data_IF_341463863375
#
_entry.id   IF_341463863375
#
_cell.length_a   1.000
_cell.length_b   1.000
_cell.length_c   1.000
_cell.angle_alpha   90.00
_cell.angle_beta   90.00
_cell.angle_gamma   90.00
#
_symmetry.space_group_name_H-M   'P 1'
#
loop_
_entity.id
_entity.type
_entity.pdbx_description
1 polymer ?
#
# COMPACT_ATOMS: atom_id res chain seq x y z
N UNK A 1 -4.67 -7.62 -35.42
CA UNK A 1 -5.65 -8.29 -34.06
C UNK A 1 -6.36 -6.69 -34.37
N UNK A 2 -7.35 -7.08 -33.35
CA UNK A 2 -8.74 -6.12 -33.42
C UNK A 2 -8.65 -5.42 -31.75
N UNK A 3 -8.91 -4.48 -31.46
CA UNK A 3 -8.62 -3.58 -30.60
C UNK A 3 -8.97 -4.50 -29.10
N UNK A 4 -9.99 -5.28 -29.34
CA UNK A 4 -10.49 -5.95 -28.28
C UNK A 4 -9.62 -7.00 -27.67
N UNK A 5 -9.00 -8.02 -28.93
CA UNK A 5 -8.13 -8.77 -28.91
C UNK A 5 -6.75 -8.42 -28.16
N UNK A 6 -6.31 -7.12 -28.65
CA UNK A 6 -5.38 -6.65 -28.35
C UNK A 6 -5.24 -5.67 -26.59
N UNK A 7 -6.34 -5.51 -26.35
CA UNK A 7 -6.70 -5.00 -24.94
C UNK A 7 -6.45 -6.37 -24.28
N UNK A 8 -7.14 -7.30 -24.59
CA UNK A 8 -6.77 -8.52 -23.87
C UNK A 8 -5.20 -9.54 -23.73
N UNK A 9 -4.93 -9.66 -24.78
CA UNK A 9 -3.64 -9.63 -24.43
C UNK A 9 -2.46 -9.00 -24.13
N UNK A 10 -2.73 -7.79 -24.04
CA UNK A 10 -2.02 -6.46 -22.94
C UNK A 10 -2.28 -6.50 -22.19
N UNK A 11 -3.28 -6.78 -21.32
CA UNK A 11 -3.95 -6.36 -20.36
C UNK A 11 -4.50 -4.69 -20.25
N UNK A 12 -4.81 -4.37 -20.93
CA UNK A 12 -5.37 -3.09 -20.93
C UNK A 12 -6.77 -2.82 -21.52
N UNK A 13 -7.08 -1.85 -20.95
CA UNK A 13 -8.59 -1.52 -21.81
C UNK A 13 -8.91 -1.19 -22.88
N UNK A 14 -9.57 -1.51 -23.70
CA UNK A 14 -10.32 -0.94 -25.00
C UNK A 14 -9.84 0.61 -25.51
N UNK A 15 -10.37 1.52 -24.42
CA UNK A 15 -10.60 2.47 -24.62
C UNK A 15 -9.20 2.81 -24.43
N UNK A 16 -7.95 2.61 -23.70
CA UNK A 16 -6.98 2.62 -23.78
C UNK A 16 -5.94 2.60 -24.76
N UNK A 17 -6.31 1.29 -25.57
CA UNK A 17 -5.91 0.79 -26.89
C UNK A 17 -6.13 1.82 -27.90
N UNK A 18 -7.78 2.64 -28.04
CA UNK A 18 -7.91 3.82 -28.93
C UNK A 18 -7.24 4.75 -28.76
N UNK A 19 -6.89 5.37 -27.20
CA UNK A 19 -6.14 6.25 -27.28
C UNK A 19 -4.69 6.13 -27.47
N UNK A 20 -3.94 4.48 -27.46
CA UNK A 20 -2.31 4.61 -28.05
C UNK A 20 -2.49 4.87 -29.76
N UNK A 21 -3.71 4.19 -30.34
CA UNK A 21 -4.23 4.42 -32.11
C UNK A 21 -4.09 6.09 -32.08
N UNK A 22 -4.94 6.82 -31.41
CA UNK A 22 -5.11 8.62 -31.59
C UNK A 22 -4.19 9.14 -31.48
N UNK A 23 -2.72 8.53 -30.56
CA UNK A 23 -1.88 9.50 -30.32
C UNK A 23 -0.46 9.06 -31.39
N UNK A 24 -0.87 8.22 -32.14
CA UNK A 24 0.09 7.18 -33.56
C UNK A 24 1.42 6.87 -32.53
N UNK A 25 0.87 6.15 -31.03
CA UNK A 25 2.01 5.41 -30.55
C UNK A 25 1.51 4.10 -30.94
N UNK A 26 0.48 3.40 -31.56
CA UNK A 26 0.26 2.13 -31.77
C UNK A 26 -0.08 2.28 -33.34
N UNK A 27 0.90 1.12 -33.77
CA UNK A 27 0.14 1.01 -35.73
C UNK A 27 -0.95 1.01 -36.02
N UNK A 28 -1.88 1.41 -36.35
CA UNK A 28 -3.52 0.37 -36.54
C UNK A 28 -3.40 1.40 -37.94
N UNK A 29 -4.27 0.48 -38.65
CA UNK A 29 -4.98 0.59 -39.78
C UNK A 29 -6.38 0.95 -39.67
N UNK A 30 -7.55 1.65 -39.98
CA UNK A 30 -8.56 1.80 -40.12
C UNK A 30 -9.23 0.75 -41.37
N UNK A 31 -10.38 -0.12 -40.64
CA UNK A 31 -10.68 -0.93 -41.69
C UNK A 31 -12.07 -0.90 -41.00
N UNK A 32 -12.89 -0.39 -42.17
CA UNK A 32 -14.37 -0.19 -42.48
C UNK A 32 -14.70 0.85 -40.75
N UNK A 33 -15.39 0.31 -39.69
CA UNK A 33 -16.08 0.78 -38.73
C UNK A 33 -14.88 0.56 -37.38
N UNK A 34 -13.49 -0.16 -37.72
CA UNK A 34 -12.95 -0.72 -36.39
C UNK A 34 -11.33 -0.59 -36.70
N UNK A 35 -10.37 -0.92 -36.10
CA UNK A 35 -9.50 -0.25 -36.26
C UNK A 35 -8.10 -2.24 -35.94
N UNK A 36 -7.69 -2.21 -37.50
CA UNK A 36 -6.28 -3.47 -36.95
C UNK A 36 -5.54 -3.06 -36.74
N UNK A 37 -4.40 -3.30 -35.80
CA UNK A 37 -3.39 -3.52 -34.85
C UNK A 37 -2.16 -4.05 -35.45
N UNK A 38 -1.36 -3.62 -36.45
CA UNK A 38 -0.30 -3.55 -37.19
C UNK A 38 1.06 -3.63 -36.50
N UNK A 39 0.94 -5.01 -35.45
CA UNK A 39 2.21 -4.98 -34.43
C UNK A 39 2.16 -5.90 -33.62
N UNK A 40 3.39 -6.46 -32.65
CA UNK A 40 2.86 -7.23 -31.74
C UNK A 40 2.36 -6.86 -30.79
N UNK A 41 1.82 -7.38 -29.63
CA UNK A 41 1.94 -6.73 -28.44
C UNK A 41 2.47 -6.57 -27.31
N UNK A 42 2.37 -5.03 -27.47
CA UNK A 42 2.95 -4.83 -26.46
C UNK A 42 2.80 -4.64 -24.98
N UNK A 43 3.10 -5.55 -24.43
CA UNK A 43 2.32 -5.58 -22.82
C UNK A 43 2.44 -3.85 -22.27
N UNK A 44 1.81 -3.30 -21.55
CA UNK A 44 2.33 -2.26 -20.85
C UNK A 44 3.85 -2.52 -20.51
N UNK A 45 5.07 -1.54 -20.68
CA UNK A 45 5.93 -1.55 -19.95
C UNK A 45 5.65 -1.40 -18.13
N UNK A 46 6.18 -2.25 -17.48
CA UNK A 46 5.59 -2.05 -16.30
C UNK A 46 5.31 -1.11 -15.10
N UNK A 47 4.38 -1.37 -14.50
CA UNK A 47 3.45 -0.36 -13.67
C UNK A 47 4.50 0.92 -13.78
N UNK A 48 3.76 2.03 -14.03
CA UNK A 48 4.49 3.34 -14.20
C UNK A 48 5.15 3.88 -13.10
N UNK A 49 6.31 3.89 -13.45
CA UNK A 49 7.54 4.23 -12.05
C UNK A 49 6.71 5.08 -10.72
N UNK A 50 6.99 5.04 -9.94
CA UNK A 50 5.85 5.91 -9.04
C UNK A 50 7.07 7.43 -8.89
N UNK A 51 6.37 8.40 -8.77
CA UNK A 51 7.16 9.71 -8.41
C UNK A 51 7.76 9.42 -7.33
N UNK A 52 9.06 10.54 -7.21
CA UNK A 52 10.06 10.60 -6.11
C UNK A 52 9.45 10.95 -5.17
N UNK A 53 8.06 11.89 -5.00
CA UNK A 53 7.46 11.79 -3.61
C UNK A 53 7.04 10.69 -3.17
N UNK A 54 6.20 9.84 -4.06
CA UNK A 54 5.54 8.51 -3.54
C UNK A 54 6.95 7.77 -3.17
N UNK A 55 7.89 7.71 -3.86
CA UNK A 55 9.12 6.32 -3.21
C UNK A 55 9.48 6.57 -1.66
N UNK A 56 9.80 8.45 -1.50
CA UNK A 56 10.29 9.01 -0.63
C UNK A 56 9.06 8.30 0.60
N UNK A 57 7.78 8.61 0.19
CA UNK A 57 6.52 8.70 1.15
C UNK A 57 6.75 6.79 1.48
N UNK A 58 6.69 6.38 0.89
CA UNK A 58 6.88 4.58 0.81
C UNK A 58 8.20 4.12 1.72
N UNK A 59 9.17 4.82 1.56
CA UNK A 59 10.33 4.05 1.94
C UNK A 59 10.13 5.02 3.58
N UNK A 60 9.91 6.35 3.32
CA UNK A 60 10.03 6.31 5.07
C UNK A 60 8.76 5.63 5.33
N UNK A 61 7.52 5.57 5.31
CA UNK A 61 6.54 4.89 6.02
C UNK A 61 7.02 3.16 6.33
N UNK A 62 7.81 2.42 5.29
CA UNK A 62 8.43 1.12 5.76
C UNK A 62 9.55 1.20 6.58
N UNK A 63 10.44 2.40 6.64
CA UNK A 63 11.30 2.75 7.90
C UNK A 63 10.28 3.27 9.24
N UNK A 64 9.94 3.70 9.04
CA UNK A 64 9.03 4.86 10.20
C UNK A 64 8.14 3.04 10.72
N UNK A 65 7.85 2.47 10.00
CA UNK A 65 6.55 1.41 10.18
C UNK A 65 4.91 1.95 10.28
N UNK A 66 5.24 3.07 10.28
CA UNK A 66 4.13 4.07 10.38
C UNK A 66 3.54 4.94 9.03
N UNK A 67 2.51 5.42 9.00
CA UNK A 67 2.22 6.45 8.12
C UNK A 67 1.73 8.09 9.07
N UNK A 68 2.56 8.06 9.87
CA UNK A 68 2.76 9.57 10.70
C UNK A 68 3.48 10.49 9.30
N UNK A 69 2.63 11.67 9.64
CA UNK A 69 2.77 12.63 8.96
C UNK A 69 2.66 12.70 7.24
N UNK A 70 2.12 11.51 6.91
CA UNK A 70 1.17 11.55 5.68
C UNK A 70 -0.45 11.74 5.88
N UNK A 71 -0.93 13.01 4.66
CA UNK A 71 -2.42 13.14 4.71
C UNK A 71 -3.14 13.24 3.65
N UNK A 72 -4.34 13.08 3.32
CA UNK A 72 -4.73 13.43 2.84
C UNK A 72 -4.63 11.73 1.14
N UNK A 73 -4.56 12.33 0.44
CA UNK A 73 -4.40 11.51 -1.23
C UNK A 73 -3.21 10.68 -1.01
N UNK A 74 -2.06 11.25 -0.49
CA UNK A 74 -0.71 10.37 -0.36
C UNK A 74 -0.82 9.37 0.73
N UNK A 75 -1.34 9.92 1.97
CA UNK A 75 -1.58 8.48 2.87
C UNK A 75 -2.07 7.65 2.32
N UNK A 76 -3.53 7.80 1.84
CA UNK A 76 -4.47 6.87 1.04
C UNK A 76 -3.31 5.62 0.05
N UNK A 77 -2.76 6.48 -0.94
CA UNK A 77 -1.72 5.62 -1.93
C UNK A 77 -0.77 4.80 -0.94
N UNK A 78 0.18 5.65 -0.20
CA UNK A 78 1.11 4.64 0.70
C UNK A 78 0.50 3.37 1.20
N UNK A 79 -0.60 3.52 1.76
CA UNK A 79 -1.15 2.67 2.53
C UNK A 79 -1.65 1.33 1.58
N UNK A 80 -2.04 2.03 0.75
CA UNK A 80 -2.40 1.01 -0.14
C UNK A 80 -1.30 0.02 -1.15
N UNK A 81 -0.21 0.53 -1.19
CA UNK A 81 1.35 0.37 -1.39
C UNK A 81 2.06 -0.92 -0.97
N UNK A 82 1.94 -0.25 0.51
CA UNK A 82 1.91 -1.55 1.94
C UNK A 82 1.23 -2.61 1.27
N UNK A 83 -0.13 -2.50 1.45
CA UNK A 83 -0.40 -3.63 1.66
C UNK A 83 -0.55 -4.71 0.14
N UNK A 84 -0.41 -3.94 -0.89
CA UNK A 84 0.10 -4.22 -2.51
C UNK A 84 1.72 -5.08 -1.85
N UNK A 85 2.49 -4.76 -1.16
CA UNK A 85 4.03 -5.47 -1.04
C UNK A 85 3.28 -6.08 0.12
N UNK A 86 2.39 -6.30 0.97
CA UNK A 86 2.02 -7.44 2.01
C UNK A 86 1.70 -8.78 1.30
N UNK A 87 0.98 -8.22 0.32
CA UNK A 87 -0.19 -8.91 -0.10
C UNK A 87 0.90 -9.63 -1.59
N UNK A 88 1.84 -9.48 -1.97
CA UNK A 88 2.78 -10.03 -3.05
C UNK A 88 3.22 -11.34 -2.83
N UNK A 89 3.46 -12.06 -3.40
CA UNK A 89 4.15 -13.51 -3.75
C UNK A 89 5.93 -13.58 -4.26
N UNK A 90 5.80 -11.80 -4.95
CA UNK A 90 7.17 -11.88 -5.86
C UNK A 90 6.76 -10.01 -5.13
N UNK A 91 7.55 -9.69 -4.13
CA UNK A 91 7.90 -8.19 -3.54
C UNK A 91 8.53 -7.57 -4.25
N UNK A 92 9.96 -8.19 -4.60
CA UNK A 92 11.22 -7.52 -5.06
C UNK A 92 10.81 -6.86 -6.86
N UNK A 93 9.99 -7.75 -7.02
CA UNK A 93 9.83 -7.34 -8.97
C UNK A 93 8.65 -6.30 -8.63
N UNK A 94 7.83 -5.95 -8.11
CA UNK A 94 6.61 -4.71 -7.44
C UNK A 94 7.57 -3.67 -6.86
N UNK A 95 8.70 -3.75 -6.15
CA UNK A 95 9.40 -2.85 -5.43
C UNK A 95 10.12 -2.14 -7.16
N UNK A 96 10.87 -2.97 -7.91
CA UNK A 96 11.40 -3.03 -9.08
C UNK A 96 10.72 -2.08 -10.00
N UNK A 97 9.79 -2.22 -10.18
CA UNK A 97 8.86 -1.32 -10.87
C UNK A 97 8.52 -0.34 -10.33
N UNK A 98 8.12 0.04 -9.15
CA UNK A 98 8.13 1.04 -8.39
C UNK A 98 9.50 1.91 -8.64
N UNK A 99 10.27 1.35 -8.63
CA UNK A 99 11.37 2.05 -8.95
C UNK A 99 11.80 2.43 -10.63
N UNK A 100 10.98 2.05 -11.53
CA UNK A 100 11.34 1.95 -12.96
C UNK A 100 12.99 0.78 -12.91
N UNK A 101 13.02 0.12 -12.40
CA UNK A 101 14.29 -0.86 -12.56
C UNK A 101 15.18 -0.06 -12.87
N UNK A 102 15.34 1.17 -11.76
CA UNK A 102 16.36 1.81 -11.35
C UNK A 102 16.51 1.61 -10.02
N UNK A 103 18.20 1.34 -9.26
CA UNK A 103 18.16 1.17 -7.68
C UNK A 103 18.36 2.22 -7.51
N UNK A 104 18.04 2.75 -6.02
CA UNK A 104 18.50 3.89 -5.43
C UNK A 104 19.69 4.50 -5.44
N UNK A 105 20.48 5.43 -6.10
CA UNK A 105 21.85 5.94 -5.67
C UNK A 105 22.58 5.89 -4.58
N UNK A 106 21.66 6.20 -3.34
CA UNK A 106 22.13 5.98 -1.91
C UNK A 106 21.44 4.98 -1.02
N UNK A 107 22.35 4.25 -0.40
CA UNK A 107 21.63 2.84 0.11
C UNK A 107 21.76 3.72 1.80
N UNK A 108 21.08 3.49 2.36
CA UNK A 108 20.59 4.00 3.78
C UNK A 108 19.17 3.44 4.47
N UNK A 109 19.36 3.50 5.91
CA UNK A 109 18.13 2.75 6.25
C UNK A 109 16.43 3.00 5.93
N UNK A 110 16.35 3.95 4.92
CA UNK A 110 14.73 3.79 4.51
C UNK A 110 15.03 3.04 3.45
N UNK A 111 15.92 3.47 2.35
CA UNK A 111 16.54 2.43 1.38
C UNK A 111 17.08 1.33 0.73
N UNK A 112 17.38 0.28 2.00
CA UNK A 112 17.77 -0.72 2.26
C UNK A 112 16.92 -1.97 1.28
N UNK A 113 15.71 -1.90 1.94
CA UNK A 113 14.59 -3.00 1.33
C UNK A 113 14.76 -2.48 -0.02
N UNK A 114 14.46 -1.49 -0.76
CA UNK A 114 14.39 -1.17 -2.08
C UNK A 114 15.86 -2.12 -2.98
N UNK A 115 17.43 -1.51 -1.91
CA UNK A 115 18.01 -2.79 -2.86
C UNK A 115 18.18 -3.88 -2.55
N UNK A 116 17.66 -4.82 -1.25
CA UNK A 116 17.33 -6.09 -1.37
C UNK A 116 16.50 -6.56 -2.74
N UNK A 117 15.22 -5.64 -3.07
CA UNK A 117 14.62 -5.97 -4.02
C UNK A 117 15.37 -6.08 -5.50
N UNK A 118 16.31 -5.63 -5.64
CA UNK A 118 17.67 -5.67 -6.61
C UNK A 118 18.07 -6.79 -6.80
N UNK A 119 18.42 -7.38 -5.70
CA UNK A 119 18.89 -8.56 -5.53
C UNK A 119 17.86 -9.82 -5.15
N UNK A 120 16.65 -9.85 -6.00
CA UNK A 120 15.43 -10.61 -5.82
C UNK A 120 15.49 -11.24 -4.27
N UNK A 121 15.78 -10.57 -3.19
CA UNK A 121 15.64 -11.04 -1.94
C UNK A 121 14.00 -11.38 -1.46
N UNK A 122 13.32 -11.73 -2.24
CA UNK A 122 11.94 -12.22 -1.60
C UNK A 122 11.65 -12.48 -0.36
N UNK A 123 12.48 -13.38 0.32
CA UNK A 123 12.59 -13.59 1.43
C UNK A 123 12.44 -12.49 2.57
N UNK A 124 13.44 -11.64 2.59
CA UNK A 124 14.00 -10.36 3.43
C UNK A 124 12.71 -9.22 3.15
N UNK A 125 12.01 -9.24 2.00
CA UNK A 125 11.52 -8.11 1.90
C UNK A 125 10.03 -8.28 2.59
N UNK A 126 9.50 -10.05 2.48
CA UNK A 126 8.58 -10.61 2.90
C UNK A 126 8.63 -10.60 4.79
N UNK A 127 9.75 -10.94 5.34
CA UNK A 127 9.99 -10.53 6.33
C UNK A 127 9.91 -9.30 7.21
N UNK A 128 10.50 -8.21 6.48
CA UNK A 128 10.89 -6.87 7.16
C UNK A 128 9.29 -6.43 6.65
N UNK A 129 8.71 -6.57 5.96
CA UNK A 129 7.40 -5.51 5.65
C UNK A 129 6.21 -6.06 6.43
N UNK A 130 6.18 -7.62 6.81
CA UNK A 130 5.31 -8.24 7.65
C UNK A 130 5.63 -8.18 8.91
N UNK A 131 6.89 -8.32 9.06
CA UNK A 131 7.37 -8.40 10.84
C UNK A 131 6.95 -7.29 11.27
N UNK A 132 5.68 -7.06 12.55
CA UNK A 132 5.94 -6.08 13.46
C UNK A 132 6.41 -6.60 14.81
N UNK A 133 7.37 -6.12 15.47
CA UNK A 133 7.73 -6.46 17.10
C UNK A 133 6.63 -5.83 17.84
N UNK A 134 6.46 -6.65 18.85
CA UNK A 134 5.85 -6.25 20.11
C UNK A 134 5.53 -4.73 20.74
N UNK A 135 4.64 -4.18 20.04
CA UNK A 135 4.85 -2.05 20.50
C UNK A 135 4.19 -2.21 21.49
N UNK A 136 5.50 -1.20 22.19
CA UNK A 136 4.79 -0.42 23.31
C UNK A 136 4.13 0.43 23.18
N UNK A 137 2.98 0.44 23.19
CA UNK A 137 1.95 1.46 23.18
C UNK A 137 1.22 2.07 24.23
N UNK A 138 1.77 2.41 25.30
CA UNK A 138 1.75 3.02 26.35
C UNK A 138 1.12 4.75 26.18
N UNK A 139 1.70 5.21 25.42
CA UNK A 139 1.37 6.73 25.12
C UNK A 139 0.26 6.50 23.98
N UNK A 140 -0.70 7.11 24.19
CA UNK A 140 -1.74 7.35 23.45
C UNK A 140 -1.84 8.02 22.21
N UNK A 141 -0.81 8.61 22.06
CA UNK A 141 -0.70 9.01 20.34
C UNK A 141 0.12 8.18 19.19
N UNK A 142 0.47 7.08 20.01
CA UNK A 142 1.78 6.20 19.69
C UNK A 142 0.45 5.25 19.11
N UNK A 143 -0.56 4.76 20.40
CA UNK A 143 -1.46 3.95 19.90
C UNK A 143 -2.42 4.48 18.80
N UNK A 144 -2.66 5.59 18.96
CA UNK A 144 -3.64 6.59 17.52
C UNK A 144 -2.84 6.21 16.18
N UNK A 145 -1.96 6.91 16.34
CA UNK A 145 -0.99 6.50 15.13
C UNK A 145 -1.13 4.61 14.75
N UNK A 146 -0.63 4.10 15.47
CA UNK A 146 -0.35 2.31 15.27
C UNK A 146 -1.96 2.35 14.46
N UNK A 147 -3.05 2.40 15.52
CA UNK A 147 -4.35 1.47 14.68
C UNK A 147 -4.64 2.36 13.93
N UNK A 148 -4.52 3.77 13.16
CA UNK A 148 -5.06 4.32 12.28
C UNK A 148 -4.26 4.02 10.95
N UNK A 149 -2.79 3.61 11.24
CA UNK A 149 -1.59 2.92 10.39
C UNK A 149 -2.15 1.69 9.69
N UNK A 150 -2.33 0.62 10.58
CA UNK A 150 -2.81 -0.68 10.06
C UNK A 150 -4.03 -0.62 9.66
N UNK A 151 -5.18 0.07 9.96
CA UNK A 151 -6.69 0.02 9.76
C UNK A 151 -6.60 0.73 8.12
N UNK A 152 -5.79 1.72 7.87
CA UNK A 152 -5.69 2.29 6.36
C UNK A 152 -5.05 1.43 5.93
N UNK A 153 -3.79 0.96 6.50
CA UNK A 153 -2.78 -0.32 4.97
C UNK A 153 -4.15 -1.68 5.18
N UNK A 154 -4.76 -2.20 5.67
CA UNK A 154 -5.81 -2.24 5.49
C UNK A 154 -7.30 -2.56 4.25
N UNK A 155 -6.73 -1.06 4.73
CA UNK A 155 -8.12 -0.35 3.62
C UNK A 155 -9.43 0.06 3.75
N UNK A 156 -9.38 -0.11 5.52
CA UNK A 156 -10.73 -0.28 5.94
C UNK A 156 -11.18 0.88 7.03
N UNK A 157 -12.89 1.39 6.55
CA UNK A 157 -13.18 2.07 7.54
C UNK A 157 -12.91 2.33 8.48
N UNK A 158 -13.40 3.28 9.62
CA UNK A 158 -13.38 3.14 11.15
C UNK A 158 -14.80 2.56 11.21
N UNK A 159 -15.85 2.49 10.70
CA UNK A 159 -17.03 1.47 10.91
C UNK A 159 -16.36 -0.25 10.48
N UNK A 160 -16.14 -0.33 9.44
CA UNK A 160 -15.68 -1.56 9.18
C UNK A 160 -14.65 -2.16 10.28
N UNK A 161 -13.50 -1.23 10.72
CA UNK A 161 -12.54 -1.65 12.19
C UNK A 161 -13.62 -2.31 13.03
N UNK A 162 -14.78 -1.04 13.54
CA UNK A 162 -15.57 -1.29 14.57
C UNK A 162 -16.30 -2.41 14.54
N UNK A 163 -16.98 -2.62 13.36
CA UNK A 163 -17.56 -4.14 13.24
C UNK A 163 -16.90 -5.56 13.08
N UNK A 164 -15.39 -5.30 12.64
CA UNK A 164 -14.90 -6.27 13.22
C UNK A 164 -14.33 -6.66 14.51
N UNK A 165 -14.02 -5.95 15.04
CA UNK A 165 -13.49 -5.85 16.65
C UNK A 165 -15.16 -6.21 17.46
N UNK A 166 -16.08 -5.44 16.87
CA UNK A 166 -17.55 -5.73 17.90
C UNK A 166 -17.42 -4.51 18.98
N UNK A 167 -16.95 -3.32 18.21
CA UNK A 167 -17.24 -2.27 19.00
C UNK A 167 -17.86 -1.32 18.53
N UNK A 168 -18.06 0.16 19.73
CA UNK A 168 -18.58 1.26 18.85
C UNK A 168 -18.15 1.84 18.08
N UNK A 169 -18.47 2.41 16.93
CA UNK A 169 -17.51 3.10 15.99
C UNK A 169 -16.94 4.34 16.43
N UNK A 170 -17.64 5.01 17.60
CA UNK A 170 -17.06 6.36 18.63
C UNK A 170 -15.98 5.55 19.51
N UNK A 171 -16.23 4.53 19.74
CA UNK A 171 -14.69 4.04 20.21
C UNK A 171 -13.77 4.25 19.30
N UNK A 172 -13.57 3.48 18.19
CA UNK A 172 -12.40 3.77 17.18
C UNK A 172 -12.11 5.10 16.79
N UNK A 173 -12.94 6.02 16.77
CA UNK A 173 -12.87 7.68 16.25
C UNK A 173 -12.07 8.45 17.49
N UNK A 174 -12.43 8.02 18.84
CA UNK A 174 -11.72 8.20 19.99
C UNK A 174 -10.26 7.83 19.75
N UNK A 175 -10.04 6.95 20.26
CA UNK A 175 -8.54 6.13 20.04
C UNK A 175 -7.80 6.98 18.73
N UNK A 176 -8.58 6.94 17.41
CA UNK A 176 -7.56 7.63 16.70
C UNK A 176 -7.60 8.55 16.89
N UNK A 177 -8.24 9.35 17.94
CA UNK A 177 -8.00 11.10 18.45
C UNK A 177 -7.12 10.94 19.13
N UNK A 178 -6.33 9.66 19.48
CA UNK A 178 -5.51 9.60 20.88
C UNK A 178 -6.42 10.34 22.28
N UNK A 179 -7.57 10.03 22.32
CA UNK A 179 -8.33 10.48 23.88
C UNK A 179 -8.80 9.47 24.89
N UNK A 180 -8.40 9.95 25.69
CA UNK A 180 -8.46 8.58 27.03
C UNK A 180 -9.32 7.15 26.48
N UNK A 181 -8.97 6.30 26.57
CA UNK A 181 -9.52 5.09 26.40
C UNK A 181 -10.09 4.28 27.99
N UNK A 182 -11.42 4.08 27.46
CA UNK A 182 -12.57 4.40 28.79
C UNK A 182 -12.74 2.40 28.83
N UNK A 183 -11.97 1.65 27.84
CA UNK A 183 -11.92 0.53 27.95
C UNK A 183 -10.72 -0.55 27.29
N UNK A 184 -10.00 -1.27 28.01
CA UNK A 184 -9.20 -1.98 27.41
C UNK A 184 -8.92 -3.44 26.63
N UNK A 185 -10.44 -3.89 27.61
CA UNK A 185 -11.69 -4.79 26.70
C UNK A 185 -11.68 -4.37 25.39
N UNK A 186 -12.28 -3.73 25.33
CA UNK A 186 -12.49 -3.18 23.83
C UNK A 186 -11.18 -2.78 22.96
N UNK A 187 -10.02 -1.64 23.94
CA UNK A 187 -8.72 -1.90 23.16
C UNK A 187 -8.45 -3.15 22.39
N UNK A 188 -8.23 -4.23 23.25
CA UNK A 188 -7.78 -5.53 22.90
C UNK A 188 -8.52 -5.86 21.51
N UNK A 189 -9.69 -6.09 21.96
CA UNK A 189 -10.59 -5.97 20.80
C UNK A 189 -10.12 -5.43 19.13
N UNK A 190 -10.00 -4.76 19.39
CA UNK A 190 -9.40 -3.30 18.12
C UNK A 190 -8.30 -3.85 17.81
N UNK A 191 -6.87 -4.03 18.75
CA UNK A 191 -5.82 -4.45 18.01
C UNK A 191 -5.99 -5.67 17.53
N UNK A 192 -6.72 -6.61 18.35
CA UNK A 192 -6.84 -8.43 17.70
C UNK A 192 -7.35 -7.95 16.13
N UNK A 193 -7.87 -7.08 15.93
CA UNK A 193 -9.00 -7.01 14.76
C UNK A 193 -8.03 -6.53 13.46
N UNK A 194 -6.84 -5.95 13.54
CA UNK A 194 -5.61 -5.50 13.38
C UNK A 194 -4.00 -6.00 13.32
N UNK A 195 -4.50 -7.14 14.07
CA UNK A 195 -3.73 -8.25 13.98
C UNK A 195 -1.59 -7.29 14.60
N UNK A 196 -2.36 -6.56 15.61
CA UNK A 196 -1.58 -6.06 16.44
C UNK A 196 -1.24 -6.76 17.82
N UNK A 197 -0.01 -7.29 18.03
CA UNK A 197 -0.16 -7.39 19.28
C UNK A 197 0.35 -6.91 20.30
N UNK A 198 0.23 -5.84 21.47
CA UNK A 198 1.04 -5.18 22.20
C UNK A 198 1.85 -5.63 23.13
N UNK A 199 3.10 -5.37 23.67
CA UNK A 199 3.74 -5.38 24.66
C UNK A 199 3.42 -4.74 26.14
N UNK A 200 2.87 -3.49 25.28
CA UNK A 200 2.27 -3.05 26.75
C UNK A 200 1.19 -1.88 26.69
N UNK A 201 0.30 -1.56 27.38
CA UNK A 201 -1.10 -0.86 27.13
C UNK A 201 -1.13 0.27 27.86
N UNK A 202 -1.98 0.99 27.66
CA UNK A 202 -1.91 1.97 28.64
C UNK A 202 -2.39 2.10 29.95
N UNK A 203 -2.10 2.60 30.97
CA UNK A 203 -3.01 1.96 32.21
C UNK A 203 -4.25 2.72 32.36
N UNK A 204 -5.37 2.10 32.20
CA UNK A 204 -6.87 2.99 32.48
C UNK A 204 -7.13 2.94 34.17
N UNK A 205 -6.47 4.41 34.85
CA UNK A 205 -7.17 4.66 36.07
C UNK A 205 -8.83 3.83 35.96
N UNK A 206 -9.22 2.90 36.87
CA UNK A 206 -10.24 2.73 37.38
C UNK A 206 -10.47 3.77 38.23
N UNK A 207 -11.82 4.07 38.03
CA UNK A 207 -12.35 5.20 39.09
C UNK A 207 -13.04 4.17 40.06
#
# INVERSE_FOLDING_TARGET
MNVDEYATAAAITPRRVRALITRGALPATKVGRGWVIDGPVQRPSGRRPLSPTSQDALTNALHRRGLRGLTGQLRARTATRIRELRASTDPSTLLVDWWGGKAPAQVNGRTNLVMHAFRQNNEFITKRVNHRPSEYLRDPADLADVVSTERSIRGLSRKELADLARVDSSFVFALEQGREITSLGDLRRVLRAIDVEPSALPSIDMP
#
